data_IF_723497437747
#
_entry.id   IF_723497437747
#
_cell.length_a   1.000
_cell.length_b   1.000
_cell.length_c   1.000
_cell.angle_alpha   90.00
_cell.angle_beta   90.00
_cell.angle_gamma   90.00
#
_symmetry.space_group_name_H-M   'P 1'
#
loop_
_entity.id
_entity.type
_entity.pdbx_description
1 polymer ?
#
# COMPACT_ATOMS: atom_id res chain seq x y z
N UNK A 1 -24.84 -24.90 0.09
CA UNK A 1 -25.33 -24.86 1.52
C UNK A 1 -24.06 -24.17 2.32
N UNK A 2 -24.50 -23.32 3.43
CA UNK A 2 -23.79 -22.53 4.17
C UNK A 2 -22.48 -23.93 5.07
N UNK A 3 -21.42 -23.34 5.13
CA UNK A 3 -20.35 -23.89 5.64
C UNK A 3 -20.74 -24.14 7.06
N UNK A 4 -19.72 -25.26 7.37
CA UNK A 4 -20.51 -25.65 9.33
C UNK A 4 -19.69 -23.91 10.34
N UNK A 5 -19.04 -22.99 9.45
CA UNK A 5 -18.45 -21.77 10.21
C UNK A 5 -19.38 -21.22 10.56
N UNK A 6 -19.80 -20.71 8.76
CA UNK A 6 -21.06 -19.85 8.96
C UNK A 6 -22.30 -19.67 9.80
N UNK A 7 -22.61 -21.08 10.37
CA UNK A 7 -23.73 -21.66 11.45
C UNK A 7 -23.34 -21.40 12.63
N UNK A 8 -21.91 -20.96 13.22
CA UNK A 8 -21.61 -20.64 14.42
C UNK A 8 -22.15 -18.99 14.46
N UNK A 9 -22.67 -19.12 15.70
CA UNK A 9 -22.46 -17.43 16.36
C UNK A 9 -22.04 -16.20 16.17
N UNK A 10 -22.08 -15.08 15.60
CA UNK A 10 -21.30 -14.48 15.13
C UNK A 10 -19.77 -13.96 16.52
N UNK A 11 -20.10 -13.76 17.53
CA UNK A 11 -19.28 -13.73 18.88
C UNK A 11 -18.35 -14.85 18.48
N UNK A 12 -18.14 -16.35 18.54
CA UNK A 12 -17.48 -17.30 17.99
C UNK A 12 -16.99 -17.04 16.56
N UNK A 13 -17.53 -16.75 15.63
CA UNK A 13 -16.85 -16.39 14.26
C UNK A 13 -15.84 -15.07 14.27
N UNK A 14 -16.34 -14.57 14.68
CA UNK A 14 -14.98 -13.47 14.89
C UNK A 14 -14.22 -13.88 16.15
N UNK A 15 -13.96 -14.62 17.03
CA UNK A 15 -13.04 -15.13 17.69
C UNK A 15 -12.18 -16.23 16.65
N UNK A 16 -12.80 -16.94 15.88
CA UNK A 16 -12.25 -17.63 15.22
C UNK A 16 -11.17 -16.76 14.42
N UNK A 17 -11.46 -15.70 13.66
CA UNK A 17 -11.22 -14.67 12.53
C UNK A 17 -10.14 -14.25 12.94
N UNK A 18 -10.30 -13.22 14.61
CA UNK A 18 -9.07 -12.92 15.11
C UNK A 18 -7.72 -13.74 15.31
N UNK A 19 -7.90 -15.00 15.41
CA UNK A 19 -6.69 -15.99 15.93
C UNK A 19 -5.74 -16.52 14.71
N UNK A 20 -6.55 -15.89 13.54
CA UNK A 20 -6.17 -16.53 12.07
C UNK A 20 -5.27 -15.08 11.46
N UNK A 21 -3.77 -16.04 10.84
CA UNK A 21 -3.18 -15.35 10.44
C UNK A 21 -3.55 -14.28 8.79
N UNK A 22 -2.82 -13.54 8.53
CA UNK A 22 -3.62 -12.44 7.62
C UNK A 22 -3.18 -13.01 5.96
N UNK A 23 -2.08 -14.21 5.98
CA UNK A 23 -2.66 -15.29 4.69
C UNK A 23 -3.66 -16.09 5.05
N UNK A 24 -4.03 -16.30 5.87
CA UNK A 24 -5.31 -17.32 6.31
C UNK A 24 -6.85 -16.39 5.88
N UNK A 25 -6.24 -15.65 6.56
CA UNK A 25 -7.77 -14.81 6.42
C UNK A 25 -8.00 -14.00 5.21
N UNK A 26 -7.00 -13.81 4.16
CA UNK A 26 -6.67 -13.58 2.21
C UNK A 26 -7.49 -14.96 1.95
N UNK A 27 -6.89 -16.24 2.00
CA UNK A 27 -7.35 -17.34 1.96
C UNK A 27 -9.19 -17.58 1.94
N UNK A 28 -9.47 -17.44 3.14
CA UNK A 28 -10.84 -17.47 3.83
C UNK A 28 -11.84 -16.55 2.97
N UNK A 29 -11.63 -15.32 2.98
CA UNK A 29 -12.36 -14.50 1.94
C UNK A 29 -12.43 -14.76 1.00
N UNK A 30 -11.52 -15.42 0.13
CA UNK A 30 -11.97 -16.31 -1.12
C UNK A 30 -12.13 -17.28 -1.75
N UNK A 31 -12.89 -17.68 -0.08
CA UNK A 31 -13.16 -19.57 -0.03
C UNK A 31 -15.00 -19.15 -0.85
N UNK A 32 -16.09 -18.22 -0.09
CA UNK A 32 -17.29 -17.98 -0.98
C UNK A 32 -17.41 -16.84 -0.39
N UNK A 33 -18.47 -16.60 -1.22
CA UNK A 33 -19.49 -14.66 -0.72
C UNK A 33 -19.64 -14.53 0.23
N UNK A 34 -20.16 -15.61 1.49
CA UNK A 34 -20.20 -15.12 2.69
C UNK A 34 -18.84 -14.40 3.42
N UNK A 35 -17.77 -15.69 3.51
CA UNK A 35 -16.75 -14.56 3.93
C UNK A 35 -15.80 -13.89 3.31
N UNK A 36 -16.04 -13.63 1.75
CA UNK A 36 -15.90 -12.22 1.13
C UNK A 36 -16.74 -11.55 1.38
N UNK A 37 -17.68 -11.24 2.01
CA UNK A 37 -18.34 -9.57 2.87
C UNK A 37 -18.11 -9.62 4.13
N UNK A 38 -17.53 -10.51 5.63
CA UNK A 38 -17.83 -10.80 5.98
C UNK A 38 -15.93 -10.40 6.65
N UNK A 39 -15.27 -10.80 6.10
CA UNK A 39 -14.10 -10.89 6.52
C UNK A 39 -13.44 -9.97 5.74
N UNK A 40 -12.24 -9.12 6.33
CA UNK A 40 -11.52 -8.07 6.17
C UNK A 40 -10.37 -7.92 6.71
N UNK A 41 -9.46 -8.98 5.77
CA UNK A 41 -7.75 -8.82 6.19
C UNK A 41 -6.83 -8.14 7.05
N UNK A 42 -7.21 -6.89 6.10
CA UNK A 42 -6.45 -5.22 6.35
C UNK A 42 -6.69 -4.79 7.53
N UNK A 43 -7.81 -5.22 8.09
CA UNK A 43 -8.55 -4.59 9.58
C UNK A 43 -8.72 -5.38 10.64
N UNK A 44 -8.45 -6.78 10.10
CA UNK A 44 -8.42 -7.85 11.36
C UNK A 44 -6.96 -8.76 11.47
N UNK A 45 -6.38 -8.52 10.30
CA UNK A 45 -4.87 -8.93 10.82
C UNK A 45 -3.71 -7.95 11.32
N UNK A 46 -2.96 -8.51 12.34
CA UNK A 46 -1.88 -8.00 12.94
C UNK A 46 -0.92 -7.29 12.32
N UNK A 47 -0.36 -6.01 11.92
CA UNK A 47 0.04 -4.89 11.59
C UNK A 47 2.07 -5.85 11.08
N UNK A 48 2.39 -6.49 12.12
CA UNK A 48 3.06 -7.08 11.83
C UNK A 48 3.19 -8.49 11.29
N UNK A 49 2.23 -9.52 11.04
CA UNK A 49 1.97 -10.52 10.70
C UNK A 49 1.78 -10.20 8.50
N UNK A 50 0.94 -8.83 8.80
CA UNK A 50 0.60 -7.74 6.62
C UNK A 50 2.05 -7.95 6.51
N UNK A 51 3.03 -7.21 7.27
CA UNK A 51 4.30 -6.71 7.14
C UNK A 51 5.12 -8.26 6.57
N UNK A 52 5.45 -9.15 7.34
CA UNK A 52 5.57 -10.14 7.05
C UNK A 52 5.38 -10.94 5.63
N UNK A 53 4.11 -11.29 5.64
CA UNK A 53 3.51 -11.55 4.84
C UNK A 53 4.00 -11.11 3.10
N UNK A 54 3.30 -9.45 3.18
CA UNK A 54 3.73 -8.67 1.97
C UNK A 54 5.35 -8.65 1.47
N UNK A 55 6.07 -8.54 2.69
CA UNK A 55 7.84 -8.96 2.29
C UNK A 55 7.80 -10.70 1.48
N UNK A 56 7.09 -11.00 2.10
CA UNK A 56 7.59 -12.79 1.74
C UNK A 56 6.97 -12.86 0.37
N UNK A 57 5.63 -12.24 0.36
CA UNK A 57 4.99 -12.40 -1.12
C UNK A 57 5.78 -11.81 -2.38
N UNK A 58 6.13 -10.67 -1.68
CA UNK A 58 7.47 -10.30 -2.88
C UNK A 58 8.50 -10.73 -3.42
N UNK A 59 9.17 -11.17 -2.51
CA UNK A 59 10.45 -12.18 -2.64
C UNK A 59 10.21 -13.78 -2.93
N UNK A 60 9.00 -13.97 -2.15
CA UNK A 60 8.78 -15.31 -2.85
C UNK A 60 8.00 -16.11 -4.20
N UNK A 61 6.79 -14.70 -4.20
CA UNK A 61 5.56 -15.64 -5.28
C UNK A 61 5.97 -15.51 -6.77
N UNK A 62 6.38 -16.09 -7.58
CA UNK A 62 6.90 -16.44 -8.97
C UNK A 62 6.36 -15.23 -9.72
N UNK A 63 5.02 -14.77 -9.67
CA UNK A 63 4.22 -13.70 -10.55
C UNK A 63 4.88 -12.11 -9.94
N UNK A 64 5.92 -11.73 -8.72
CA UNK A 64 6.35 -11.00 -8.60
C UNK A 64 7.91 -10.74 -9.19
N UNK A 65 8.53 -12.09 -9.24
CA UNK A 65 9.91 -12.18 -9.64
C UNK A 65 10.54 -10.69 -10.70
N UNK A 66 11.63 -10.13 -10.49
CA UNK A 66 12.11 -9.78 -11.94
C UNK A 66 12.15 -10.57 -13.35
N UNK A 67 11.93 -10.21 -13.80
CA UNK A 67 12.02 -11.15 -16.01
C UNK A 67 13.78 -10.17 -16.32
N UNK A 68 14.75 -10.78 -16.64
CA UNK A 68 15.63 -10.30 -17.30
C UNK A 68 15.89 -11.01 -18.67
N UNK A 69 14.51 -11.66 -19.04
CA UNK A 69 14.87 -12.42 -20.23
C UNK A 69 14.37 -11.40 -21.42
N UNK A 70 14.78 -11.14 -22.67
CA UNK A 70 14.40 -10.60 -23.78
C UNK A 70 13.66 -9.48 -23.99
N UNK A 71 12.46 -9.50 -24.47
CA UNK A 71 11.62 -8.59 -25.02
C UNK A 71 10.67 -8.23 -23.15
N UNK A 72 11.11 -9.23 -22.49
CA UNK A 72 9.96 -9.17 -21.41
C UNK A 72 11.13 -8.70 -20.18
N UNK A 73 11.74 -7.88 -20.19
CA UNK A 73 12.67 -7.21 -19.31
C UNK A 73 11.25 -6.55 -18.20
N UNK A 74 11.26 -6.65 -17.26
CA UNK A 74 10.40 -6.82 -16.34
C UNK A 74 11.04 -6.67 -14.52
N UNK A 75 10.88 -5.37 -14.05
CA UNK A 75 11.94 -5.15 -12.89
C UNK A 75 11.78 -6.09 -11.37
N UNK A 76 10.46 -6.06 -11.64
CA UNK A 76 9.85 -7.19 -10.26
C UNK A 76 8.89 -6.15 -10.00
N UNK A 77 7.73 -6.72 -8.97
CA UNK A 77 6.57 -6.10 -8.67
C UNK A 77 7.30 -5.86 -6.86
N UNK A 78 6.85 -4.39 -6.34
CA UNK A 78 7.55 -3.90 -5.31
C UNK A 78 6.34 -3.86 -3.95
N UNK A 79 6.69 -4.25 -2.72
CA UNK A 79 5.44 -4.39 -1.40
C UNK A 79 5.22 -2.61 -0.94
N UNK A 80 3.88 -2.97 -0.79
CA UNK A 80 3.95 -1.73 -0.53
C UNK A 80 3.54 -1.81 1.35
N UNK A 81 4.17 -1.22 2.21
CA UNK A 81 3.84 -1.32 3.39
C UNK A 81 2.75 -0.72 4.98
N UNK A 82 2.24 0.46 3.64
CA UNK A 82 0.77 1.01 3.71
C UNK A 82 -0.23 0.34 3.88
N UNK A 83 -0.55 -0.19 2.69
CA UNK A 83 -1.68 -1.37 2.34
C UNK A 83 -1.72 -2.71 2.18
N UNK A 84 -0.29 -3.13 2.48
CA UNK A 84 -0.19 -4.52 2.66
C UNK A 84 -0.17 -5.10 1.20
N UNK A 85 0.11 -4.48 0.61
CA UNK A 85 0.03 -5.77 -1.27
C UNK A 85 1.13 -4.88 -1.66
N UNK A 86 1.36 -5.97 -2.70
CA UNK A 86 2.51 -6.33 -3.90
C UNK A 86 2.11 -5.48 -5.39
N UNK A 87 2.51 -4.63 -5.62
CA UNK A 87 2.01 -3.68 -6.75
C UNK A 87 3.05 -3.86 -7.56
N UNK A 88 2.46 -3.74 -9.16
CA UNK A 88 3.62 -3.10 -10.25
C UNK A 88 4.78 -1.53 -10.11
N UNK A 89 5.65 -1.59 -10.71
CA UNK A 89 6.88 -0.70 -10.40
C UNK A 89 5.84 0.49 -10.93
N UNK A 90 4.88 1.39 -11.96
CA UNK A 90 3.92 1.94 -12.27
C UNK A 90 3.20 2.74 -10.78
N UNK A 91 3.10 1.90 -9.97
CA UNK A 91 2.67 2.24 -8.63
C UNK A 91 3.39 2.91 -7.27
N UNK A 92 4.53 2.42 -7.76
CA UNK A 92 6.05 3.56 -6.87
C UNK A 92 6.53 4.10 -7.61
N UNK A 93 6.50 5.80 -6.52
CA UNK A 93 7.62 6.79 -6.92
C UNK A 93 9.06 6.20 -7.09
N UNK A 94 9.90 6.36 -8.12
CA UNK A 94 11.39 6.32 -8.31
C UNK A 94 12.23 7.02 -7.34
N UNK A 95 11.56 8.82 -6.67
CA UNK A 95 12.48 9.17 -5.55
C UNK A 95 10.85 9.37 -4.16
N UNK A 96 10.94 8.57 -3.88
CA UNK A 96 10.03 8.07 -2.54
C UNK A 96 11.01 9.03 -1.36
N UNK A 97 10.08 9.17 -0.62
CA UNK A 97 9.95 9.77 0.64
C UNK A 97 11.09 8.98 1.30
N UNK A 98 12.17 9.26 2.18
CA UNK A 98 13.21 7.82 2.77
C UNK A 98 12.55 8.64 4.35
N UNK A 99 12.48 9.41 4.94
CA UNK A 99 12.25 9.82 6.20
C UNK A 99 10.61 10.79 6.41
N UNK A 100 9.99 11.10 7.22
CA UNK A 100 9.02 11.87 7.65
C UNK A 100 8.53 12.28 8.89
N UNK A 101 8.56 13.46 9.09
CA UNK A 101 7.97 14.03 10.94
C UNK A 101 6.78 13.59 11.31
N UNK A 102 6.71 12.81 12.58
CA UNK A 102 5.42 12.82 13.20
C UNK A 102 5.27 13.64 14.42
N UNK A 103 4.07 14.23 14.70
CA UNK A 103 3.99 15.26 15.92
C UNK A 103 4.20 13.96 17.45
N UNK A 104 4.23 14.31 18.80
CA UNK A 104 3.87 13.35 20.24
C UNK A 104 2.99 12.78 20.07
N UNK A 105 1.62 12.64 18.71
CA UNK A 105 0.48 11.99 18.62
C UNK A 105 1.05 11.12 17.71
N UNK A 106 1.83 11.16 16.70
CA UNK A 106 2.25 9.97 15.98
C UNK A 106 1.47 10.26 14.49
N UNK A 107 0.93 11.58 14.46
CA UNK A 107 0.45 12.32 13.29
C UNK A 107 1.59 12.65 12.32
N UNK A 108 1.86 12.57 11.21
CA UNK A 108 2.48 13.09 10.01
C UNK A 108 2.21 14.53 9.95
N UNK A 109 3.77 15.26 10.46
CA UNK A 109 3.65 16.80 9.98
C UNK A 109 3.91 17.19 8.36
N UNK A 110 2.65 17.87 8.04
CA UNK A 110 2.58 18.07 6.32
C UNK A 110 2.52 19.61 6.32
N UNK A 111 1.80 19.96 7.05
CA UNK A 111 1.41 21.35 6.99
C UNK A 111 2.06 22.40 7.68
N UNK A 112 3.27 22.28 8.33
CA UNK A 112 4.50 23.34 9.06
C UNK A 112 5.56 22.64 8.66
N UNK A 113 6.62 23.32 8.91
CA UNK A 113 8.29 22.70 9.38
C UNK A 113 8.29 22.23 10.64
N UNK A 114 8.56 20.78 10.44
CA UNK A 114 9.16 19.96 11.99
C UNK A 114 9.79 21.26 12.91
N UNK A 115 9.18 20.75 14.01
CA UNK A 115 9.55 21.75 15.12
C UNK A 115 10.92 20.85 16.39
N UNK A 116 11.90 21.28 16.31
CA UNK A 116 13.03 20.37 17.04
C UNK A 116 12.61 20.37 18.09
N UNK A 117 13.10 18.91 18.13
CA UNK A 117 12.42 18.57 20.15
C UNK A 117 10.92 18.31 20.79
N UNK A 118 9.98 18.38 19.76
CA UNK A 118 8.86 18.23 19.82
C UNK A 118 8.13 16.47 18.33
N UNK A 119 8.79 17.44 17.23
CA UNK A 119 8.51 16.22 16.15
C UNK A 119 9.54 15.26 16.05
N UNK A 120 9.08 14.26 15.83
CA UNK A 120 10.41 12.75 16.01
C UNK A 120 10.39 12.55 14.09
N UNK A 121 11.48 12.87 13.59
CA UNK A 121 11.94 12.32 12.11
C UNK A 121 11.75 10.21 12.62
N UNK A 122 11.04 9.95 11.57
CA UNK A 122 10.89 8.41 11.10
C UNK A 122 11.67 7.94 9.69
N UNK A 123 11.95 6.62 9.89
CA UNK A 123 12.11 6.41 8.79
C UNK A 123 11.08 5.58 8.24
N UNK A 124 10.72 6.08 6.45
CA UNK A 124 9.63 5.45 5.77
C UNK A 124 10.51 4.18 5.27
N UNK A 125 9.47 2.81 5.16
CA UNK A 125 9.47 1.83 4.38
C UNK A 125 8.71 2.09 3.06
N UNK A 126 8.90 1.48 1.83
CA UNK A 126 8.75 1.45 0.77
C UNK A 126 6.96 1.31 0.71
N UNK A 127 5.95 2.51 0.01
CA UNK A 127 4.87 3.09 0.36
C UNK A 127 4.51 3.21 -2.07
N UNK A 128 3.33 2.79 -1.75
CA UNK A 128 2.99 3.33 -3.21
C UNK A 128 2.15 5.08 -2.83
N UNK A 129 2.45 5.07 -4.47
CA UNK A 129 1.76 6.58 -4.48
C UNK A 129 0.52 6.99 -4.60
N UNK A 130 -0.62 6.11 -3.99
CA UNK A 130 -1.70 6.20 -3.81
C UNK A 130 -2.16 6.13 -2.61
N UNK A 131 -1.10 5.38 -1.55
CA UNK A 131 -0.70 5.64 -0.23
C UNK A 131 0.08 6.92 -0.02
N UNK A 132 1.29 7.13 -0.75
CA UNK A 132 1.78 8.25 -0.22
C UNK A 132 1.38 9.86 -0.40
N UNK A 133 0.06 9.73 -1.38
CA UNK A 133 -0.49 10.87 -1.63
C UNK A 133 -1.90 10.87 -0.41
N UNK A 134 -2.48 9.66 -0.18
CA UNK A 134 -3.35 9.57 0.84
C UNK A 134 -2.86 9.72 2.45
N UNK A 135 -1.74 9.43 2.63
CA UNK A 135 -1.50 9.89 4.00
C UNK A 135 -0.35 11.09 3.83
N UNK A 136 -0.73 11.90 2.61
CA UNK A 136 0.34 12.91 2.88
C UNK A 136 1.90 13.22 2.52
N UNK A 137 1.98 12.12 2.07
CA UNK A 137 3.80 12.26 1.88
C UNK A 137 3.83 12.73 0.94
N UNK A 138 2.99 12.74 -0.12
CA UNK A 138 2.94 13.40 -1.20
C UNK A 138 2.23 14.91 -1.41
N UNK A 139 2.68 15.27 -1.70
CA UNK A 139 1.84 16.59 -1.73
C UNK A 139 1.15 17.46 -2.67
N UNK A 140 0.09 18.03 -3.15
CA UNK A 140 -0.89 18.34 -4.18
C UNK A 140 0.23 19.57 -5.11
N UNK A 141 0.23 19.06 -6.20
CA UNK A 141 1.40 19.40 -7.24
C UNK A 141 2.82 18.91 -7.36
N UNK A 142 2.88 18.09 -6.39
CA UNK A 142 3.86 17.32 -6.74
C UNK A 142 4.39 16.41 -8.13
N UNK A 143 5.10 17.02 -8.88
CA UNK A 143 5.54 15.61 -9.79
C UNK A 143 6.29 14.22 -9.45
N UNK A 144 5.72 13.24 -9.75
CA UNK A 144 6.24 12.15 -9.58
C UNK A 144 6.78 11.40 -10.81
N UNK A 145 7.70 10.77 -10.94
CA UNK A 145 8.37 9.84 -11.98
C UNK A 145 8.22 8.27 -11.56
N UNK A 146 7.36 7.59 -11.78
CA UNK A 146 7.28 5.85 -11.46
C UNK A 146 8.52 5.20 -11.71
N UNK A 147 8.47 4.35 -11.11
CA UNK A 147 9.30 3.39 -11.54
C UNK A 147 9.62 2.73 -12.51
N UNK A 148 8.83 2.56 -13.27
CA UNK A 148 8.74 2.73 -14.93
C UNK A 148 9.19 3.88 -16.22
N UNK A 149 9.62 4.89 -15.12
CA UNK A 149 10.02 6.26 -16.03
C UNK A 149 8.98 7.01 -16.30
N UNK A 150 7.48 6.64 -16.17
CA UNK A 150 6.45 7.55 -16.40
C UNK A 150 6.35 9.00 -15.39
N UNK A 151 6.03 10.18 -15.99
CA UNK A 151 5.61 11.30 -15.02
C UNK A 151 3.95 11.44 -14.58
N UNK A 152 3.66 11.52 -12.98
CA UNK A 152 2.59 11.40 -12.96
C UNK A 152 3.01 12.87 -12.15
N UNK A 153 1.14 13.40 -12.26
CA UNK A 153 1.06 15.12 -11.12
C UNK A 153 -0.04 14.43 -9.88
N UNK A 154 0.28 14.94 -8.63
CA UNK A 154 -0.71 14.81 -7.45
C UNK A 154 -1.82 15.82 -7.90
N UNK A 155 -2.99 15.41 -8.33
CA UNK A 155 -4.10 16.36 -8.12
C UNK A 155 -5.04 16.11 -6.69
N UNK A 156 -5.34 17.36 -5.84
CA UNK A 156 -5.94 17.35 -5.32
C UNK A 156 -6.08 16.09 -4.33
N UNK A 157 -6.05 15.70 -3.35
CA UNK A 157 -5.92 14.84 -2.57
C UNK A 157 -6.74 13.45 -2.59
N UNK A 158 -6.87 13.07 -3.19
CA UNK A 158 -7.99 12.03 -3.88
C UNK A 158 -7.55 11.08 -5.43
N UNK A 159 -6.67 12.16 -6.19
CA UNK A 159 -6.97 11.35 -7.37
C UNK A 159 -5.19 11.64 -8.07
N UNK A 160 -4.70 10.20 -8.37
CA UNK A 160 -3.71 10.41 -9.46
C UNK A 160 -4.03 11.03 -11.25
N UNK A 161 -3.97 11.95 -11.59
CA UNK A 161 -3.81 12.09 -12.98
C UNK A 161 -2.40 11.87 -13.97
N UNK A 162 -2.57 10.34 -15.34
CA UNK A 162 -1.79 10.24 -15.39
C UNK A 162 -1.80 11.30 -16.51
N UNK A 163 -0.53 11.71 -17.07
CA UNK A 163 -0.39 12.70 -17.98
C UNK A 163 1.15 12.51 -18.88
N UNK A 164 0.39 12.11 -20.07
CA UNK A 164 1.41 11.71 -21.00
C UNK A 164 2.51 12.88 -21.57
N UNK A 165 3.62 13.06 -21.39
CA UNK A 165 4.32 13.90 -22.26
C UNK A 165 3.95 15.49 -22.84
N UNK A 166 2.94 15.75 -23.01
CA UNK A 166 2.65 17.19 -23.54
C UNK A 166 2.34 18.63 -22.68
N UNK A 167 3.24 18.52 -21.56
CA UNK A 167 2.77 19.87 -20.61
C UNK A 167 3.58 21.10 -20.80
N UNK A 168 3.88 21.50 -21.83
CA UNK A 168 4.20 23.00 -21.80
C UNK A 168 2.88 23.89 -21.80
N UNK A 169 1.44 23.28 -21.87
CA UNK A 169 0.56 24.25 -22.75
C UNK A 169 -1.01 24.38 -21.74
N UNK A 170 -0.82 23.79 -20.82
CA UNK A 170 -1.74 23.94 -19.51
C UNK A 170 -1.94 25.45 -18.93
N UNK A 171 -0.98 26.25 -18.90
CA UNK A 171 -0.67 27.38 -18.29
C UNK A 171 -0.79 28.54 -18.80
N UNK A 172 -1.10 28.62 -20.07
CA UNK A 172 -1.61 29.41 -21.00
C UNK A 172 -3.16 29.09 -20.98
#
# INVERSE_FOLDING_TARGET
>A
MPSGIERLPSNVQQKVYNDLDYQSLIHLSSTNRYFNQTIEPQNMADPADKAQFVMRAAKDFPQHRPSEKGHDYKPGNFECYVCFRVRTPEHFDMLQPQHAYVDPSGRLVTDRDPQPGRDKQIALRRFCIECGVREGLHVPFDCLTTRTGRDLWVYWWRYLAIVTADCFNFLR
#
